data_IF_833479159235
#
_entry.id   IF_833479159235
#
_cell.length_a   1.000
_cell.length_b   1.000
_cell.length_c   1.000
_cell.angle_alpha   90.00
_cell.angle_beta   90.00
_cell.angle_gamma   90.00
#
_symmetry.space_group_name_H-M   'P 1'
#
loop_
_entity.id
_entity.type
_entity.pdbx_description
1 polymer ?
#
# COMPACT_ATOMS: atom_id res chain seq x y z
N UNK A 1 -18.16 -18.33 6.49
CA UNK A 1 -17.66 -18.21 7.59
C UNK A 1 -16.38 -16.54 7.14
N UNK A 2 -15.97 -16.28 8.70
CA UNK A 2 -14.98 -15.36 8.61
C UNK A 2 -13.93 -16.19 8.83
N UNK A 3 -13.23 -15.97 7.80
CA UNK A 3 -11.52 -16.57 7.16
C UNK A 3 -10.65 -15.68 7.67
N UNK A 4 -10.45 -14.65 7.80
CA UNK A 4 -9.55 -13.43 8.69
C UNK A 4 -10.31 -12.18 8.90
N UNK A 5 -8.82 -11.52 9.79
CA UNK A 5 -9.37 -10.83 9.94
C UNK A 5 -8.17 -9.54 9.12
N UNK A 6 -8.77 -8.32 8.51
CA UNK A 6 -8.24 -6.83 7.74
C UNK A 6 -7.52 -5.92 8.85
N UNK A 7 -6.21 -5.87 9.19
CA UNK A 7 -6.34 -4.64 9.73
C UNK A 7 -6.07 -3.67 8.38
N UNK A 8 -6.96 -2.62 8.59
CA UNK A 8 -6.90 -1.33 7.78
C UNK A 8 -7.37 0.16 8.32
N UNK A 9 -7.64 0.74 7.97
CA UNK A 9 -8.42 2.27 8.43
C UNK A 9 -7.86 3.65 7.86
N UNK A 10 -6.67 4.68 8.37
CA UNK A 10 -5.95 5.43 8.16
C UNK A 10 -4.23 4.76 8.04
N UNK A 11 -3.63 4.96 9.03
CA UNK A 11 -2.49 3.61 9.29
C UNK A 11 -2.42 2.81 10.60
N UNK A 12 -2.59 1.48 10.26
CA UNK A 12 -2.73 0.46 11.34
C UNK A 12 -2.10 0.44 12.14
N UNK A 13 -0.77 0.56 11.70
CA UNK A 13 0.76 0.46 12.30
C UNK A 13 1.38 1.35 13.08
N UNK A 14 0.53 2.65 13.47
CA UNK A 14 0.50 3.65 13.94
C UNK A 14 -0.07 3.19 15.57
N UNK A 15 -0.91 2.15 15.20
CA UNK A 15 -1.49 1.91 16.90
C UNK A 15 -0.84 0.67 17.90
N UNK A 16 -0.39 1.32 18.80
CA UNK A 16 0.93 0.90 19.63
C UNK A 16 0.63 -0.86 20.34
N UNK A 17 -0.93 -1.04 20.31
CA UNK A 17 -1.62 -2.11 20.85
C UNK A 17 -1.50 -2.82 19.44
N UNK A 18 -1.20 -2.66 17.77
CA UNK A 18 -1.57 -3.78 16.76
C UNK A 18 -1.19 -4.78 16.44
N UNK A 19 0.18 -4.84 17.33
CA UNK A 19 0.73 -5.98 17.38
C UNK A 19 0.38 -7.51 18.20
N UNK A 20 0.04 -6.41 19.21
CA UNK A 20 -0.91 -7.44 20.82
C UNK A 20 -2.14 -8.03 19.94
N UNK A 21 -2.84 -6.93 19.27
CA UNK A 21 -4.43 -7.41 18.80
C UNK A 21 -4.36 -8.36 17.70
N UNK A 22 -2.82 -8.77 16.95
CA UNK A 22 -2.69 -9.41 16.14
C UNK A 22 -2.57 -10.78 16.17
N UNK A 23 -1.41 -11.01 17.66
CA UNK A 23 -1.07 -11.94 17.99
C UNK A 23 -2.53 -12.74 18.97
N UNK A 24 -3.66 -11.69 19.25
CA UNK A 24 -5.15 -12.89 19.91
C UNK A 24 -5.17 -13.26 18.59
N UNK A 25 -5.89 -12.29 17.20
CA UNK A 25 -6.66 -13.09 16.31
C UNK A 25 -5.77 -14.53 15.58
N UNK A 26 -4.36 -14.22 15.51
CA UNK A 26 -3.99 -14.88 15.24
C UNK A 26 -3.72 -16.79 15.95
N UNK A 27 -4.31 -16.46 17.86
CA UNK A 27 -4.22 -17.31 18.81
C UNK A 27 -5.69 -17.63 18.60
N UNK A 28 -6.59 -17.31 18.29
CA UNK A 28 -7.84 -17.43 17.30
C UNK A 28 -8.23 -18.23 15.98
N UNK A 29 -7.33 -18.90 15.83
CA UNK A 29 -6.93 -19.19 14.20
C UNK A 29 -7.53 -18.81 13.00
N UNK A 30 -7.47 -16.90 13.06
CA UNK A 30 -7.83 -16.65 11.80
C UNK A 30 -6.66 -16.04 10.93
N UNK A 31 -6.74 -16.04 9.38
CA UNK A 31 -5.89 -15.55 8.73
C UNK A 31 -5.44 -13.87 9.00
N UNK A 32 -4.59 -13.41 8.80
CA UNK A 32 -4.34 -11.92 9.23
C UNK A 32 -3.67 -11.31 8.00
N UNK A 33 -4.93 -10.03 7.58
CA UNK A 33 -3.84 -9.37 6.27
C UNK A 33 -4.10 -7.40 7.02
N UNK A 34 -2.70 -7.57 6.40
CA UNK A 34 -2.47 -5.66 7.04
C UNK A 34 -2.47 -5.14 5.36
N UNK A 35 -3.34 -4.05 5.91
CA UNK A 35 -3.49 -3.07 4.73
C UNK A 35 -2.22 -1.68 5.68
N UNK A 36 -1.62 -1.09 4.59
CA UNK A 36 -0.27 0.06 4.86
C UNK A 36 -0.11 0.85 4.04
N UNK A 37 0.04 2.05 4.60
CA UNK A 37 0.71 3.15 3.44
C UNK A 37 2.56 2.85 3.59
N UNK A 38 3.14 1.65 4.37
CA UNK A 38 4.63 1.57 4.67
C UNK A 38 5.00 2.81 5.44
N UNK A 39 4.61 2.81 6.35
CA UNK A 39 5.33 4.57 6.99
C UNK A 39 5.92 4.19 7.68
N UNK A 40 5.84 2.61 8.83
CA UNK A 40 6.31 1.84 10.12
C UNK A 40 7.03 0.80 9.72
N UNK A 41 8.16 0.67 8.83
CA UNK A 41 9.25 -0.29 8.37
C UNK A 41 9.53 -1.55 9.98
N UNK A 42 9.87 -0.55 10.92
CA UNK A 42 10.02 -1.44 12.07
C UNK A 42 8.83 -2.01 12.50
N UNK A 43 7.60 -1.66 12.46
CA UNK A 43 6.47 -2.52 12.68
C UNK A 43 5.85 -3.80 11.76
N UNK A 44 6.43 -3.68 10.48
CA UNK A 44 6.25 -4.73 9.52
C UNK A 44 7.33 -5.73 9.45
N UNK A 45 8.45 -4.93 9.85
CA UNK A 45 9.46 -6.03 10.45
C UNK A 45 9.56 -6.78 11.52
N UNK A 46 8.60 -6.24 12.70
CA UNK A 46 8.44 -7.19 13.57
C UNK A 46 7.36 -8.25 13.67
N UNK A 47 6.47 -7.62 12.90
CA UNK A 47 5.03 -8.56 12.33
C UNK A 47 5.42 -9.63 11.36
N UNK A 48 6.38 -10.01 10.69
CA UNK A 48 7.30 -11.27 9.70
C UNK A 48 7.82 -11.76 10.31
N UNK A 49 8.71 -10.95 11.76
CA UNK A 49 9.62 -12.15 12.25
C UNK A 49 9.01 -12.86 13.22
N UNK A 50 7.59 -12.38 13.29
CA UNK A 50 7.09 -12.68 14.55
C UNK A 50 6.09 -14.10 13.82
N UNK A 51 6.04 -14.17 12.58
CA UNK A 51 5.30 -15.08 11.85
C UNK A 51 3.59 -15.00 11.60
N UNK A 52 3.33 -12.98 12.18
CA UNK A 52 1.85 -12.52 12.25
C UNK A 52 1.43 -12.22 11.47
N UNK A 53 1.51 -12.41 9.57
CA UNK A 53 1.02 -11.69 8.69
C UNK A 53 1.03 -13.02 7.64
N UNK A 54 -0.11 -13.39 7.29
CA UNK A 54 -0.63 -14.08 5.79
C UNK A 54 -0.66 -12.99 4.54
N UNK A 55 -0.39 -11.80 4.79
CA UNK A 55 -0.87 -11.24 3.63
C UNK A 55 -0.50 -9.68 3.86
N UNK A 56 -0.22 -8.83 2.71
CA UNK A 56 0.12 -7.35 2.59
C UNK A 56 -0.67 -6.89 1.64
N UNK A 57 -1.11 -5.99 2.07
CA UNK A 57 -1.65 -4.72 1.10
C UNK A 57 -0.60 -3.64 1.28
N UNK A 58 0.07 -2.95 -0.11
CA UNK A 58 1.49 -2.19 0.39
C UNK A 58 0.96 -0.53 -0.42
N UNK A 59 0.56 0.34 -0.22
CA UNK A 59 -0.29 1.43 -0.36
C UNK A 59 1.23 2.24 -1.22
N UNK A 60 1.27 2.42 -2.39
CA UNK A 60 2.59 2.98 -3.22
C UNK A 60 1.65 4.23 -3.64
N UNK A 61 1.96 5.53 -3.03
CA UNK A 61 1.06 6.85 -3.08
C UNK A 61 1.80 7.74 -4.77
N UNK A 62 3.04 7.48 -4.71
CA UNK A 62 4.07 8.15 -5.55
C UNK A 62 5.12 7.43 -5.93
N UNK A 63 6.56 8.41 -6.58
CA UNK A 63 7.73 8.59 -6.85
C UNK A 63 7.96 9.97 -5.62
N UNK A 64 9.42 9.30 -5.72
CA UNK A 64 9.77 10.49 -4.41
C UNK A 64 9.57 12.45 -4.68
N UNK A 65 9.82 12.33 -5.69
CA UNK A 65 9.99 13.61 -6.76
C UNK A 65 8.17 14.37 -6.75
N UNK A 66 7.27 13.85 -6.73
CA UNK A 66 5.79 14.12 -6.25
C UNK A 66 5.28 13.68 -5.39
N UNK A 67 5.91 12.71 -3.99
CA UNK A 67 5.83 12.45 -3.24
C UNK A 67 4.55 13.47 -1.78
N UNK A 68 5.31 15.07 -1.78
CA UNK A 68 5.02 15.52 -1.35
C UNK A 68 3.86 16.38 -1.74
N UNK A 69 3.76 16.52 -2.88
CA UNK A 69 2.28 16.94 -3.89
C UNK A 69 0.86 15.80 -3.50
N UNK A 70 1.31 14.35 -3.60
CA UNK A 70 0.48 13.54 -3.57
C UNK A 70 0.36 13.55 -1.93
N UNK A 71 1.14 13.01 -1.01
CA UNK A 71 0.93 12.58 0.04
C UNK A 71 0.67 13.92 1.25
N UNK A 72 1.39 15.40 0.68
CA UNK A 72 1.65 16.07 2.00
C UNK A 72 2.68 15.53 3.40
N UNK A 73 3.41 14.42 3.09
CA UNK A 73 4.41 13.72 4.17
C UNK A 73 5.37 13.61 3.14
N UNK A 74 6.65 13.54 3.96
CA UNK A 74 8.51 12.47 3.88
C UNK A 74 8.20 11.38 4.29
N UNK A 75 7.63 10.52 3.73
CA UNK A 75 7.06 9.57 4.18
C UNK A 75 7.57 8.35 3.12
N UNK A 76 8.35 8.64 1.85
CA UNK A 76 9.17 7.93 0.96
C UNK A 76 9.92 6.73 1.08
N UNK A 77 11.00 7.27 2.16
CA UNK A 77 11.74 6.60 2.46
C UNK A 77 11.81 5.93 3.47
N UNK A 78 11.08 5.63 4.20
CA UNK A 78 9.67 4.73 5.17
C UNK A 78 9.27 3.43 4.52
N UNK A 79 8.64 4.26 3.27
CA UNK A 79 7.78 3.17 2.45
C UNK A 79 8.49 2.09 1.84
N UNK A 80 9.92 3.02 1.18
CA UNK A 80 10.72 1.79 0.23
C UNK A 80 11.88 0.90 1.13
N UNK A 81 11.72 0.80 2.31
CA UNK A 81 12.33 0.36 3.35
C UNK A 81 11.42 -0.34 4.04
N UNK A 82 10.06 -0.53 3.72
CA UNK A 82 8.48 -1.22 4.14
C UNK A 82 8.85 -2.33 2.78
N UNK A 83 8.69 -1.35 1.52
CA UNK A 83 8.90 -2.37 0.12
C UNK A 83 10.14 -3.12 0.18
N UNK A 84 11.35 -2.82 0.45
CA UNK A 84 12.74 -3.33 0.73
C UNK A 84 12.63 -4.80 1.47
N UNK A 85 11.77 -4.94 3.16
CA UNK A 85 11.45 -5.76 3.91
C UNK A 85 11.02 -6.81 3.05
N UNK A 86 9.22 -6.06 2.65
CA UNK A 86 8.70 -7.23 2.16
C UNK A 86 9.35 -8.19 0.91
N UNK A 87 9.75 -7.19 -0.21
CA UNK A 87 10.34 -8.25 -1.00
C UNK A 87 11.23 -9.05 -0.40
N UNK A 88 12.12 -9.08 0.79
CA UNK A 88 13.11 -9.65 0.97
C UNK A 88 12.42 -10.84 1.79
N UNK A 89 11.33 -10.96 2.28
CA UNK A 89 9.82 -11.74 2.96
C UNK A 89 9.52 -12.54 2.15
N UNK A 90 8.70 -13.78 2.81
CA UNK A 90 7.85 -15.08 2.24
C UNK A 90 6.65 -13.95 1.81
N UNK A 91 6.41 -13.45 3.10
CA UNK A 91 4.74 -12.93 3.15
C UNK A 91 4.59 -12.31 1.78
N UNK A 92 3.59 -13.19 1.33
CA UNK A 92 2.49 -12.52 0.15
C UNK A 92 2.28 -11.47 0.00
N UNK A 93 2.26 -10.27 -1.13
CA UNK A 93 2.03 -9.28 -0.58
C UNK A 93 1.41 -8.21 -2.26
N UNK A 94 0.92 -7.67 -2.36
CA UNK A 94 0.20 -6.78 -3.16
C UNK A 94 0.67 -5.07 -3.50
N UNK A 95 1.36 -4.44 -4.37
CA UNK A 95 0.80 -3.38 -3.89
C UNK A 95 0.09 -2.32 -4.89
N UNK A 96 -0.17 -1.43 -4.55
CA UNK A 96 -1.72 -0.43 -4.72
C UNK A 96 -1.47 0.96 -4.76
N UNK A 97 -1.95 1.12 -6.43
CA UNK A 97 -1.76 2.66 -5.92
C UNK A 97 -3.62 3.46 -6.09
N UNK A 98 -3.81 4.52 -5.37
CA UNK A 98 -4.91 5.37 -6.11
C UNK A 98 -5.01 6.42 -6.79
N UNK A 99 -5.40 6.54 -8.04
CA UNK A 99 -4.98 7.15 -8.90
C UNK A 99 -6.43 8.33 -8.86
N UNK A 100 -5.66 9.48 -8.48
CA UNK A 100 -6.21 10.64 -9.13
C UNK A 100 -5.17 11.32 -10.63
N UNK A 101 -6.36 11.75 -11.48
CA UNK A 101 -5.73 12.02 -13.19
C UNK A 101 -5.22 13.07 -12.68
N UNK A 102 -5.52 14.30 -12.07
CA UNK A 102 -4.42 15.38 -11.62
C UNK A 102 -3.30 15.59 -11.31
N UNK A 103 -3.36 14.02 -10.06
CA UNK A 103 -1.84 13.86 -9.62
C UNK A 103 -1.33 13.21 -10.17
N UNK A 104 -1.37 12.11 -10.75
CA UNK A 104 -1.24 10.78 -11.76
C UNK A 104 -1.66 10.37 -12.74
N UNK A 105 -0.75 10.86 -13.66
CA UNK A 105 -1.20 10.94 -15.38
C UNK A 105 -0.52 9.27 -15.21
N UNK A 106 -0.76 9.40 -16.69
CA UNK A 106 -0.20 7.22 -16.95
C UNK A 106 1.42 7.42 -16.95
N UNK A 107 1.90 8.46 -17.33
CA UNK A 107 3.33 8.58 -17.31
C UNK A 107 4.25 8.33 -16.04
N UNK A 108 3.69 8.89 -14.78
CA UNK A 108 3.95 8.61 -13.76
C UNK A 108 3.52 7.21 -13.54
N UNK A 109 2.50 6.93 -13.51
CA UNK A 109 1.79 4.63 -13.30
C UNK A 109 3.29 4.21 -14.14
N UNK A 110 3.72 4.93 -15.70
CA UNK A 110 4.47 3.46 -16.06
C UNK A 110 5.84 3.65 -15.39
N UNK A 111 6.08 5.25 -14.92
CA UNK A 111 7.15 5.07 -13.75
C UNK A 111 7.26 4.73 -12.75
N UNK A 112 6.40 4.59 -12.09
CA UNK A 112 6.10 3.91 -10.62
C UNK A 112 6.44 2.56 -10.67
N UNK A 113 5.59 1.81 -11.37
CA UNK A 113 5.88 0.43 -12.41
C UNK A 113 7.39 -0.08 -12.40
N UNK A 114 7.94 1.25 -13.15
CA UNK A 114 9.47 0.67 -13.73
C UNK A 114 10.19 0.30 -12.69
N UNK A 115 9.81 1.32 -11.15
CA UNK A 115 10.69 1.68 -10.43
C UNK A 115 10.45 0.51 -8.88
N UNK A 116 9.15 -0.32 -9.42
CA UNK A 116 8.75 -1.33 -8.73
C UNK A 116 10.02 -2.63 -8.98
N UNK A 117 9.76 -2.49 -10.49
CA UNK A 117 10.31 -3.92 -11.13
C UNK A 117 11.91 -3.68 -11.04
N UNK A 118 12.51 -2.15 -10.66
CA UNK A 118 13.81 -1.84 -10.69
C UNK A 118 14.30 -1.91 -8.61
N UNK A 119 13.54 -2.02 -8.03
CA UNK A 119 13.49 -2.97 -6.66
C UNK A 119 12.82 -4.34 -6.47
N UNK A 120 12.95 -4.85 -7.53
CA UNK A 120 12.71 -6.71 -7.51
C UNK A 120 11.42 -6.80 -7.30
N UNK A 121 9.99 -5.92 -7.10
CA UNK A 121 9.03 -6.54 -6.74
C UNK A 121 8.35 -6.85 -8.45
N UNK A 122 7.60 -8.59 -8.64
CA UNK A 122 7.33 -8.66 -9.87
C UNK A 122 6.05 -9.27 -9.29
N UNK A 123 5.81 -8.41 -8.12
CA UNK A 123 4.19 -9.48 -7.78
C UNK A 123 2.89 -8.34 -8.34
N UNK A 124 1.64 -8.66 -7.53
CA UNK A 124 1.00 -7.61 -8.31
C UNK A 124 0.50 -6.51 -8.07
N UNK A 125 0.55 -5.61 -8.80
CA UNK A 125 0.33 -3.94 -9.25
C UNK A 125 -0.87 -3.83 -9.58
N UNK A 126 -1.87 -2.74 -8.53
CA UNK A 126 -2.98 -2.78 -8.67
C UNK A 126 -3.21 -1.24 -8.58
N UNK A 127 -4.00 -1.18 -9.76
CA UNK A 127 -4.34 0.92 -9.56
C UNK A 127 -5.81 0.62 -9.50
N UNK A 128 -6.31 1.61 -8.15
CA UNK A 128 -7.78 2.04 -7.64
C UNK A 128 -8.25 3.20 -8.06
N UNK A 129 -9.48 3.20 -8.51
CA UNK A 129 -9.93 5.19 -9.78
C UNK A 129 -9.97 5.46 -7.64
N UNK A 130 -9.62 6.83 -7.65
CA UNK A 130 -10.39 8.09 -6.63
C UNK A 130 -11.48 7.89 -6.45
N UNK A 131 -12.27 7.72 -5.65
CA UNK A 131 -13.33 7.97 -5.34
C UNK A 131 -14.15 9.14 -4.86
N UNK A 132 -14.41 9.90 -5.47
CA UNK A 132 -14.82 11.49 -4.69
C UNK A 132 -16.18 11.47 -3.90
N UNK A 133 -16.86 10.82 -3.60
CA UNK A 133 -17.99 10.28 -2.36
C UNK A 133 -17.56 10.55 -1.08
N UNK A 134 -16.24 10.96 -0.99
CA UNK A 134 -16.21 11.16 0.77
C UNK A 134 -15.37 12.82 0.89
N UNK A 135 -15.43 13.41 1.69
CA UNK A 135 -14.71 14.54 2.34
C UNK A 135 -13.20 14.43 2.66
N UNK A 136 -12.45 15.08 1.51
CA UNK A 136 -11.41 15.12 1.12
C UNK A 136 -10.67 16.70 2.23
N UNK A 137 -9.20 16.37 2.83
CA UNK A 137 -8.62 17.11 3.07
C UNK A 137 -8.49 18.70 2.22
N UNK A 138 -9.31 18.52 1.19
CA UNK A 138 -9.31 19.78 0.02
C UNK A 138 -9.84 18.99 -1.22
N UNK A 139 -10.33 20.49 -1.44
CA UNK A 139 -10.94 20.15 -2.85
C UNK A 139 -10.26 19.42 -4.43
N UNK A 140 -10.43 18.33 -4.39
CA UNK A 140 -9.60 17.32 -5.32
C UNK A 140 -10.44 17.75 -6.53
N UNK A 141 -11.42 17.81 -7.16
CA UNK A 141 -11.97 17.68 -8.20
C UNK A 141 -12.76 16.64 -8.69
N UNK A 142 -13.18 16.64 -9.86
CA UNK A 142 -13.07 15.03 -10.37
C UNK A 142 -12.07 14.34 -10.80
N UNK A 143 -12.04 12.88 -10.99
CA UNK A 143 -11.02 12.09 -11.56
C UNK A 143 -11.68 11.05 -12.55
N UNK A 144 -10.47 11.45 -13.45
CA UNK A 144 -10.87 10.73 -14.95
C UNK A 144 -9.89 9.64 -14.68
N UNK A 145 -10.25 8.02 -15.10
CA UNK A 145 -9.45 6.74 -14.87
C UNK A 145 -8.47 6.87 -16.09
N UNK A 146 -7.37 7.36 -15.84
CA UNK A 146 -6.12 7.37 -17.12
C UNK A 146 -6.42 6.24 -18.20
N UNK A 147 -6.37 6.40 -19.14
CA UNK A 147 -6.06 5.34 -20.35
C UNK A 147 -4.28 5.09 -20.19
N UNK A 148 -4.36 3.61 -19.99
CA UNK A 148 -3.00 3.01 -20.21
C UNK A 148 -2.22 2.63 -21.10
N UNK A 149 -1.24 3.87 -21.55
CA UNK A 149 -0.51 3.19 -22.74
C UNK A 149 0.25 1.91 -22.98
N UNK A 150 0.98 0.80 -21.46
CA UNK A 150 0.92 -0.44 -21.25
C UNK A 150 0.61 -0.84 -20.43
N UNK A 151 0.96 -2.69 -20.30
CA UNK A 151 0.45 -2.92 -19.11
C UNK A 151 1.00 -2.72 -17.76
N UNK A 152 0.33 -1.18 -17.36
CA UNK A 152 0.84 -0.40 -15.89
C UNK A 152 -0.17 -1.19 -15.04
N UNK A 153 0.17 -2.33 -14.31
CA UNK A 153 -0.67 -2.91 -13.38
C UNK A 153 -1.72 -2.94 -13.89
N UNK A 154 -3.01 -3.56 -12.84
CA UNK A 154 -4.36 -3.83 -12.97
C UNK A 154 -5.08 -3.25 -12.26
N UNK A 155 -6.23 -2.86 -12.88
CA UNK A 155 -7.19 -1.71 -12.75
C UNK A 155 -8.11 -2.66 -11.61
N UNK A 156 -8.44 -1.99 -10.22
CA UNK A 156 -9.15 -2.70 -9.54
C UNK A 156 -10.65 -1.51 -8.76
N UNK A 157 -11.62 -2.28 -8.92
CA UNK A 157 -12.67 -1.77 -8.56
C UNK A 157 -12.87 -1.27 -6.90
#
# INVERSE_FOLDING_TARGET
MLDGVVFSGGECTIHSQLIAFVREVKKMGFEVKIDTNGSRPEVIGQLITEDLLDYVALDFKSLPEKYWEVTRSDLFLAFEKTLEIMVSSSVPFEVRTTVHSEQLRTSHLDAMNTWLRGKGYFGSYYLQPFRGDKQTLGNLGESKKPSLKSRVGVWRN
#
